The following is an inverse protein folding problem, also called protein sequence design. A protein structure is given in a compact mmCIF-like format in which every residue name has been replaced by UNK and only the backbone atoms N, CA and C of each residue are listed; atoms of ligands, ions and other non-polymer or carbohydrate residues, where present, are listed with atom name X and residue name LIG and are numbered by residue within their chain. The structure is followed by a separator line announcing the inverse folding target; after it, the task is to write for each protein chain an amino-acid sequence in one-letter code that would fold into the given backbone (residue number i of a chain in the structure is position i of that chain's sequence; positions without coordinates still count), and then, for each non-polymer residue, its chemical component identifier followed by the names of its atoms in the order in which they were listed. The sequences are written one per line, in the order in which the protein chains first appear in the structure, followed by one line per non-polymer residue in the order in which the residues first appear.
data_IF_554986401658
#
_entry.id   IF_554986401658
#
_cell.length_a   1.000
_cell.length_b   1.000
_cell.length_c   1.000
_cell.angle_alpha   90.00
_cell.angle_beta   90.00
_cell.angle_gamma   90.00
#
_symmetry.space_group_name_H-M   'P 1'
#
loop_
_entity.id
_entity.type
_entity.pdbx_description
1 polymer ?
#
# COMPACT_ATOMS: atom_id res chain seq x y z
N UNK A 1 17.32 -28.49 -7.49
CA UNK A 1 17.81 -27.02 -7.00
C UNK A 1 16.80 -26.38 -7.09
N UNK A 2 16.48 -25.64 -5.65
CA UNK A 2 15.33 -25.21 -5.04
C UNK A 2 16.02 -23.85 -5.85
N UNK A 3 15.68 -22.85 -7.02
CA UNK A 3 16.03 -21.47 -7.11
C UNK A 3 15.18 -20.34 -5.56
N UNK A 4 16.53 -20.27 -4.81
CA UNK A 4 16.51 -18.96 -4.08
C UNK A 4 16.20 -18.19 -4.83
N UNK A 5 14.69 -17.69 -5.36
CA UNK A 5 14.10 -16.81 -5.44
C UNK A 5 14.13 -16.17 -4.31
N UNK A 6 14.98 -15.55 -3.86
CA UNK A 6 15.32 -14.19 -3.26
C UNK A 6 13.57 -13.59 -3.52
N UNK A 7 12.55 -13.14 -2.80
CA UNK A 7 11.87 -12.87 -3.69
C UNK A 7 11.56 -11.58 -4.21
N UNK A 8 11.70 -10.82 -4.86
CA UNK A 8 12.49 -9.43 -5.28
C UNK A 8 11.15 -8.61 -5.67
N UNK A 9 11.17 -7.59 -4.88
CA UNK A 9 10.06 -6.74 -4.76
C UNK A 9 9.98 -6.42 -6.65
N UNK A 10 8.54 -6.21 -7.32
CA UNK A 10 8.25 -5.83 -8.73
C UNK A 10 7.27 -5.03 -8.23
N UNK A 11 7.56 -3.76 -9.19
CA UNK A 11 6.49 -2.63 -9.44
C UNK A 11 5.40 -3.13 -10.07
N UNK A 12 4.00 -2.37 -9.23
CA UNK A 12 2.80 -2.50 -10.10
C UNK A 12 2.43 -0.99 -10.63
N UNK A 13 1.55 -0.79 -11.36
CA UNK A 13 0.93 0.79 -11.68
C UNK A 13 -0.94 -0.28 -11.59
N UNK A 14 -1.73 0.37 -11.23
CA UNK A 14 -2.91 0.75 -11.39
C UNK A 14 -3.69 2.24 -12.03
N UNK A 15 -3.84 2.01 -13.57
CA UNK A 15 -4.12 3.06 -14.18
C UNK A 15 -4.98 4.04 -13.53
N UNK A 16 -6.73 3.85 -13.26
CA UNK A 16 -7.40 4.34 -12.97
C UNK A 16 -8.31 3.72 -11.25
N UNK A 17 -7.58 3.37 -10.38
CA UNK A 17 -8.02 3.31 -9.02
C UNK A 17 -9.86 3.09 -8.63
N UNK A 18 -9.78 4.21 -9.49
CA UNK A 18 -11.67 4.81 -9.14
C UNK A 18 -12.47 3.74 -10.02
N UNK A 19 -11.40 3.21 -11.00
CA UNK A 19 -12.56 2.12 -11.54
C UNK A 19 -12.87 0.61 -10.74
N UNK A 20 -11.61 0.06 -9.56
CA UNK A 20 -11.79 -0.63 -8.32
C UNK A 20 -12.69 -0.56 -7.46
N UNK A 21 -12.61 1.09 -6.97
CA UNK A 21 -13.88 1.56 -5.78
C UNK A 21 -14.93 2.03 -6.04
N UNK A 22 -15.49 2.20 -7.45
CA UNK A 22 -16.73 2.44 -8.25
C UNK A 22 -16.68 4.10 -8.25
N UNK A 23 -15.92 4.92 -7.62
CA UNK A 23 -15.49 6.58 -8.08
C UNK A 23 -15.73 6.79 -9.47
N UNK A 24 -15.27 5.56 -10.60
CA UNK A 24 -15.34 6.07 -11.94
C UNK A 24 -16.59 5.82 -12.15
N UNK A 25 -17.95 5.71 -11.92
CA UNK A 25 -18.88 5.39 -12.00
C UNK A 25 -18.95 3.82 -12.97
N UNK A 26 -19.62 3.63 -14.13
CA UNK A 26 -19.70 2.57 -14.20
C UNK A 26 -18.71 2.01 -15.74
N UNK A 27 -17.59 2.51 -15.78
CA UNK A 27 -16.47 2.46 -16.20
C UNK A 27 -15.87 0.98 -15.50
N UNK A 28 -15.07 0.48 -16.65
CA UNK A 28 -14.29 -0.80 -16.64
C UNK A 28 -13.02 -0.77 -15.98
N UNK A 29 -13.40 -2.02 -15.00
CA UNK A 29 -11.91 -1.80 -14.42
C UNK A 29 -10.69 -1.99 -14.84
N UNK A 30 -9.71 -1.00 -15.02
CA UNK A 30 -8.06 -0.63 -15.59
C UNK A 30 -7.47 -2.53 -14.83
N UNK A 31 -6.49 -2.61 -15.52
CA UNK A 31 -6.12 -3.87 -14.92
C UNK A 31 -4.46 -3.29 -14.15
N UNK A 32 -4.40 -4.44 -13.41
CA UNK A 32 -3.01 -3.99 -12.61
C UNK A 32 -2.11 -4.26 -13.50
N UNK A 33 -0.99 -3.46 -14.03
CA UNK A 33 0.36 -3.88 -14.96
C UNK A 33 1.06 -3.83 -13.42
N UNK A 34 2.56 -5.23 -14.19
CA UNK A 34 3.09 -5.31 -13.38
C UNK A 34 4.64 -5.18 -14.22
N UNK A 35 5.93 -4.86 -13.40
CA UNK A 35 6.66 -4.58 -13.80
C UNK A 35 8.22 -4.81 -13.56
N UNK A 36 9.28 -5.23 -14.15
CA UNK A 36 10.48 -6.25 -13.53
C UNK A 36 11.24 -4.59 -13.03
N UNK A 37 11.22 -3.96 -13.50
CA UNK A 37 12.25 -2.35 -13.05
C UNK A 37 11.29 -1.33 -12.59
N UNK A 38 12.04 -0.53 -11.91
CA UNK A 38 11.29 0.71 -12.04
C UNK A 38 11.16 1.81 -12.74
N UNK A 39 12.66 1.49 -13.91
CA UNK A 39 12.52 2.73 -14.96
C UNK A 39 10.83 2.24 -16.09
N UNK A 40 10.45 1.00 -16.26
CA UNK A 40 9.48 0.78 -17.04
C UNK A 40 8.20 0.93 -15.81
N UNK A 41 7.94 0.99 -14.70
CA UNK A 41 6.81 1.55 -13.81
C UNK A 41 6.56 2.89 -14.12
N UNK A 42 8.26 3.76 -13.75
CA UNK A 42 8.16 4.92 -14.30
C UNK A 42 7.82 5.60 -15.46
N UNK A 43 8.42 5.03 -15.85
CA UNK A 43 7.65 5.55 -17.70
C UNK A 43 6.22 5.39 -17.90
N UNK A 44 5.98 4.47 -17.69
CA UNK A 44 4.21 3.94 -17.94
C UNK A 44 3.54 4.92 -16.86
N UNK A 45 3.98 5.27 -15.70
CA UNK A 45 3.44 6.38 -14.48
C UNK A 45 3.05 7.59 -15.11
N UNK A 46 4.55 8.44 -15.86
CA UNK A 46 4.64 9.70 -16.64
C UNK A 46 3.47 9.58 -17.76
N UNK A 47 3.52 8.30 -18.24
CA UNK A 47 2.32 8.21 -19.66
C UNK A 47 0.63 8.62 -18.63
N UNK A 48 0.47 7.83 -17.77
CA UNK A 48 -0.69 8.02 -17.34
C UNK A 48 -0.76 9.20 -16.64
N UNK A 49 -0.08 9.82 -15.72
CA UNK A 49 0.06 10.59 -15.40
C UNK A 49 -0.82 11.70 -15.68
N UNK A 50 -0.57 12.02 -17.16
CA UNK A 50 -1.08 13.22 -18.00
C UNK A 50 -2.83 13.04 -18.48
N UNK A 51 -2.72 11.88 -17.99
CA UNK A 51 -4.24 11.63 -18.49
C UNK A 51 -5.46 13.00 -17.88
N UNK A 52 -6.39 12.84 -18.20
CA UNK A 52 -6.95 14.15 -17.71
C UNK A 52 -8.16 13.98 -16.07
N UNK A 53 -8.33 12.70 -16.30
CA UNK A 53 -9.25 12.18 -15.10
C UNK A 53 -8.34 12.19 -13.81
N UNK A 54 -6.95 12.16 -14.36
CA UNK A 54 -6.29 12.33 -12.57
C UNK A 54 -6.04 13.88 -11.91
N UNK A 55 -6.79 14.69 -12.86
CA UNK A 55 -7.16 15.59 -12.24
C UNK A 55 -8.03 16.04 -12.02
N UNK A 56 -9.46 15.71 -11.80
CA UNK A 56 -10.68 15.29 -11.34
C UNK A 56 -10.70 15.34 -10.17
N UNK A 57 -11.89 16.32 -9.70
CA UNK A 57 -12.42 16.06 -8.04
C UNK A 57 -12.90 15.06 -7.35
N UNK A 58 -12.02 13.97 -7.52
CA UNK A 58 -12.99 13.02 -6.38
C UNK A 58 -12.28 12.67 -5.21
N UNK A 59 -12.71 12.00 -4.31
CA UNK A 59 -12.01 11.81 -2.98
C UNK A 59 -11.07 10.67 -2.89
N UNK A 60 -10.94 9.23 -3.75
CA UNK A 60 -10.40 8.60 -3.77
C UNK A 60 -9.02 9.07 -4.85
N UNK A 61 -7.79 8.12 -5.04
CA UNK A 61 -6.57 8.10 -5.43
C UNK A 61 -7.46 7.86 -7.37
N UNK A 62 -6.78 8.34 -8.14
CA UNK A 62 -6.73 8.19 -9.60
C UNK A 62 -5.66 6.67 -9.97
N UNK A 63 -4.41 7.17 -10.37
CA UNK A 63 -3.66 6.54 -10.75
C UNK A 63 -2.79 5.80 -9.46
N UNK A 64 -2.24 4.73 -9.75
CA UNK A 64 -1.60 3.97 -8.34
C UNK A 64 -0.39 4.01 -8.91
N UNK A 65 0.74 3.40 -7.73
CA UNK A 65 2.12 3.16 -8.27
C UNK A 65 2.45 2.40 -6.97
N UNK A 66 2.67 0.92 -6.58
CA UNK A 66 2.85 0.76 -5.79
C UNK A 66 4.18 -0.79 -6.15
N UNK A 67 4.38 -1.77 -4.76
CA UNK A 67 5.47 -3.07 -5.01
C UNK A 67 4.83 -4.00 -4.81
N UNK A 68 5.00 -5.16 -5.27
CA UNK A 68 4.73 -6.29 -4.26
C UNK A 68 5.49 -7.39 -4.75
N UNK A 69 5.54 -8.91 -3.78
CA UNK A 69 6.04 -9.79 -3.90
C UNK A 69 5.45 -11.12 -3.79
N UNK A 70 6.04 -12.18 -4.10
CA UNK A 70 5.19 -13.16 -4.01
C UNK A 70 5.59 -14.17 -2.82
N UNK A 71 6.80 -14.21 -1.92
CA UNK A 71 7.06 -14.82 -1.33
C UNK A 71 8.19 -13.82 -0.49
N UNK A 72 7.43 -13.84 1.34
CA UNK A 72 5.70 -14.12 1.63
C UNK A 72 4.93 -12.74 1.26
N UNK A 73 4.05 -13.28 0.72
CA UNK A 73 2.94 -12.65 -0.08
C UNK A 73 3.00 -11.26 0.71
N UNK A 74 3.28 -10.09 -0.08
CA UNK A 74 3.13 -8.67 0.64
C UNK A 74 3.04 -7.88 -0.78
N UNK A 75 2.08 -6.54 -0.76
CA UNK A 75 2.03 -5.79 -1.66
C UNK A 75 1.29 -4.15 -0.88
N UNK A 76 2.08 -3.36 -1.16
CA UNK A 76 1.80 -2.13 -0.73
C UNK A 76 1.89 -0.93 -1.66
N UNK A 77 1.10 0.27 -2.07
CA UNK A 77 0.67 1.36 -2.28
C UNK A 77 1.91 2.39 -2.08
N UNK A 78 2.94 2.97 -2.45
CA UNK A 78 3.83 4.06 -2.72
C UNK A 78 3.75 5.33 -3.24
N UNK A 79 2.71 5.54 -4.06
CA UNK A 79 2.44 6.53 -4.27
C UNK A 79 0.63 6.46 -5.36
N UNK A 80 0.08 7.45 -4.91
CA UNK A 80 -1.01 7.86 -5.39
C UNK A 80 -1.31 9.22 -6.04
N UNK A 81 -1.98 9.68 -7.22
CA UNK A 81 -2.09 10.46 -7.56
C UNK A 81 -3.94 10.80 -7.36
N UNK A 82 -4.02 12.13 -6.72
CA UNK A 82 -5.35 12.35 -5.95
C UNK A 82 -5.47 14.10 -6.53
N UNK A 83 -6.47 14.65 -7.52
CA UNK A 83 -6.85 15.58 -7.94
C UNK A 83 -5.29 16.75 -8.52
N UNK A 84 -5.10 15.60 -9.01
CA UNK A 84 -3.52 16.15 -10.23
C UNK A 84 -2.19 16.30 -9.25
N UNK A 85 -2.43 15.52 -7.85
CA UNK A 85 -1.06 16.02 -7.03
C UNK A 85 -0.20 14.28 -6.70
N UNK A 86 0.91 14.61 -6.61
CA UNK A 86 1.13 13.38 -6.26
C UNK A 86 1.42 12.93 -4.68
N UNK A 87 0.81 12.08 -4.20
CA UNK A 87 0.79 11.85 -2.85
C UNK A 87 1.53 10.79 -2.67
N UNK A 88 2.78 10.27 -1.58
CA UNK A 88 3.38 9.26 -1.22
C UNK A 88 2.39 9.35 -0.02
N UNK A 89 2.23 7.83 -0.27
CA UNK A 89 1.42 6.71 0.69
C UNK A 89 2.41 6.26 1.54
N UNK A 90 2.25 6.24 3.22
CA UNK A 90 2.73 5.96 4.18
C UNK A 90 3.27 4.42 4.85
N UNK A 91 2.24 3.77 4.39
CA UNK A 91 2.01 2.52 4.77
C UNK A 91 3.45 1.53 4.65
N UNK A 92 4.79 2.00 4.00
CA UNK A 92 6.09 1.32 4.06
C UNK A 92 6.31 1.57 5.47
N UNK A 93 5.77 3.09 6.01
CA UNK A 93 6.44 3.01 7.43
C UNK A 93 5.85 1.82 8.59
N UNK A 94 4.74 1.20 8.19
CA UNK A 94 3.71 1.06 9.50
C UNK A 94 4.02 -0.80 8.69
N UNK A 95 4.46 -1.12 7.58
CA UNK A 95 4.89 -2.65 7.10
C UNK A 95 6.46 -3.11 7.25
N UNK A 96 6.66 -3.86 8.04
CA UNK A 96 7.86 -4.42 8.52
C UNK A 96 9.14 -4.69 7.38
N UNK A 97 8.34 -5.29 6.09
CA UNK A 97 8.63 -6.25 5.31
C UNK A 97 9.15 -4.71 3.99
N UNK A 98 8.48 -4.43 4.18
CA UNK A 98 8.78 -3.13 3.14
C UNK A 98 9.93 -1.66 4.16
N UNK A 99 9.65 -1.50 5.09
CA UNK A 99 10.75 -0.58 6.08
C UNK A 99 11.57 -1.15 6.10
N UNK A 100 12.17 -2.42 6.22
CA UNK A 100 13.57 -2.75 5.95
C UNK A 100 14.21 -3.45 4.94
N UNK A 101 13.30 -3.25 3.52
CA UNK A 101 13.87 -3.51 2.47
C UNK A 101 14.68 -2.52 2.06
N UNK A 102 16.08 -2.73 1.45
CA UNK A 102 16.92 -1.67 0.72
C UNK A 102 16.35 -1.45 -0.38
N UNK A 103 15.58 -2.98 -1.10
CA UNK A 103 15.22 -2.58 -2.40
C UNK A 103 13.99 -1.44 -2.37
N UNK A 104 13.09 -1.46 -1.55
CA UNK A 104 11.53 -0.76 -1.38
C UNK A 104 12.57 0.77 -1.09
N UNK A 105 13.23 0.79 -0.10
CA UNK A 105 13.78 2.34 -0.22
C UNK A 105 14.41 2.68 -1.57
N UNK A 106 15.26 1.87 -1.83
CA UNK A 106 15.77 2.12 -3.19
C UNK A 106 14.97 3.08 -3.90
N UNK A 107 13.70 2.46 -4.63
CA UNK A 107 12.56 2.91 -5.23
C UNK A 107 11.75 3.99 -4.77
N UNK A 108 11.71 4.23 -3.17
CA UNK A 108 11.09 5.48 -2.85
C UNK A 108 12.20 6.29 -3.08
N UNK A 109 13.63 6.27 -3.20
CA UNK A 109 14.27 7.80 -3.08
C UNK A 109 14.47 7.93 -4.65
N UNK A 110 14.32 6.73 -5.42
CA UNK A 110 13.96 7.06 -7.23
C UNK A 110 13.15 7.72 -7.51
N UNK A 111 12.05 7.24 -7.02
CA UNK A 111 10.28 8.14 -7.25
C UNK A 111 9.96 9.25 -6.33
N UNK A 112 11.17 9.52 -5.19
CA UNK A 112 11.18 11.27 -5.08
C UNK A 112 11.89 11.89 -5.93
N UNK A 113 12.95 11.31 -7.03
CA UNK A 113 13.86 12.28 -7.52
C UNK A 113 13.02 12.35 -9.10
N UNK A 114 12.63 11.23 -9.66
CA UNK A 114 12.10 11.30 -11.09
C UNK A 114 10.76 11.58 -11.03
N UNK A 115 9.81 11.39 -10.15
CA UNK A 115 7.72 11.62 -10.42
C UNK A 115 7.99 12.81 -9.09
N UNK A 116 8.88 12.92 -8.09
CA UNK A 116 8.32 13.97 -6.92
C UNK A 116 7.00 13.62 -6.44
N UNK A 117 6.92 14.42 -5.19
CA UNK A 117 6.02 14.28 -3.87
C UNK A 117 5.36 15.69 -3.64
N UNK A 118 4.03 16.09 -3.88
CA UNK A 118 3.91 16.85 -3.39
C UNK A 118 3.00 17.02 -2.16
N UNK A 119 2.50 15.57 -1.39
CA UNK A 119 2.00 15.63 -0.55
C UNK A 119 1.74 14.09 0.23
N UNK A 120 1.84 13.67 1.42
CA UNK A 120 1.98 12.79 2.19
C UNK A 120 0.51 11.94 2.70
N UNK A 121 -0.16 11.27 2.24
CA UNK A 121 -1.39 10.78 3.20
C UNK A 121 -0.56 10.18 4.59
N UNK A 122 -0.60 10.37 5.36
CA UNK A 122 0.29 10.11 6.83
C UNK A 122 -1.30 9.73 8.09
N UNK A 123 -0.60 8.47 8.26
CA UNK A 123 -1.35 7.88 9.49
C UNK A 123 -0.68 8.42 10.70
N UNK A 124 -1.07 9.20 11.46
CA UNK A 124 -0.75 9.88 12.70
C UNK A 124 -0.97 8.77 13.48
N UNK A 125 -0.22 8.67 14.68
CA UNK A 125 -0.57 7.93 16.04
C UNK A 125 -1.92 8.03 16.61
N UNK A 126 -2.49 6.89 16.78
CA UNK A 126 -3.84 7.50 17.61
C UNK A 126 -4.98 7.90 16.50
N UNK A 127 -4.53 8.39 15.03
CA UNK A 127 -5.66 8.47 14.23
C UNK A 127 -6.47 7.16 13.45
N UNK A 128 -7.68 7.51 13.36
CA UNK A 128 -8.44 6.29 12.83
C UNK A 128 -8.72 6.67 11.66
N UNK A 129 -7.96 7.82 10.78
CA UNK A 129 -8.10 8.49 9.22
C UNK A 129 -6.71 8.68 9.32
N UNK A 130 -6.32 8.64 7.82
CA UNK A 130 -5.41 9.36 7.25
C UNK A 130 -5.33 10.51 7.12
N UNK A 131 -4.25 11.69 7.34
CA UNK A 131 -4.26 13.25 7.46
C UNK A 131 -3.33 13.37 5.81
N UNK A 132 -3.56 14.14 4.97
CA UNK A 132 -2.95 14.96 4.34
C UNK A 132 -1.86 16.10 4.52
N UNK A 133 -1.03 15.81 4.76
CA UNK A 133 0.03 16.86 4.86
C UNK A 133 1.11 16.68 3.38
N UNK A 134 1.50 18.93 3.32
CA UNK A 134 2.29 19.12 1.86
C UNK A 134 3.45 18.28 2.86
N UNK A 135 3.95 17.70 1.56
CA UNK A 135 4.94 16.85 1.63
C UNK A 135 6.75 17.74 2.20
N UNK A 136 6.41 18.91 1.98
CA UNK A 136 7.50 20.10 2.54
C UNK A 136 7.17 20.26 4.29
N UNK A 137 6.42 19.79 4.51
CA UNK A 137 5.98 20.07 6.17
C UNK A 137 6.09 18.71 6.91
N UNK A 138 6.19 17.75 6.38
CA UNK A 138 6.17 16.70 6.68
C UNK A 138 7.42 15.85 7.50
N UNK A 139 7.43 15.58 8.36
CA UNK A 139 8.94 15.52 9.55
C UNK A 139 9.56 14.17 9.66
N UNK A 140 8.03 13.11 9.07
CA UNK A 140 8.70 11.65 8.81
C UNK A 140 9.90 11.43 7.75
N UNK A 141 11.33 11.15 8.05
CA UNK A 141 11.82 10.68 7.08
C UNK A 141 11.97 9.36 6.64
N UNK A 142 12.41 8.92 5.34
CA UNK A 142 12.96 8.05 4.53
C UNK A 142 14.48 7.51 5.36
N UNK A 143 14.75 7.74 6.58
CA UNK A 143 15.85 8.00 7.06
C UNK A 143 15.57 6.72 8.18
N UNK A 144 16.75 5.40 8.35
CA UNK A 144 16.46 4.46 8.78
C UNK A 144 15.98 4.81 10.28
N UNK A 145 16.44 5.72 11.59
CA UNK A 145 16.26 5.90 12.33
C UNK A 145 15.17 6.48 13.13
N UNK A 146 14.30 7.44 12.06
CA UNK A 146 12.95 7.71 12.22
C UNK A 146 12.47 6.70 11.84
N UNK A 147 12.08 5.60 10.72
CA UNK A 147 11.74 4.53 10.52
C UNK A 147 11.57 3.77 11.48
N UNK A 148 12.10 3.25 12.37
CA UNK A 148 12.21 2.25 13.73
C UNK A 148 11.12 2.86 14.56
N UNK A 149 11.45 4.58 15.00
CA UNK A 149 10.42 5.05 15.71
C UNK A 149 9.14 5.05 15.54
N UNK A 150 8.58 5.27 14.47
CA UNK A 150 7.35 5.05 14.04
C UNK A 150 6.70 3.61 13.84
N UNK A 151 7.56 2.47 13.83
CA UNK A 151 7.51 1.40 13.94
C UNK A 151 7.03 0.25 14.98
N UNK A 152 7.58 1.27 16.19
CA UNK A 152 7.80 1.69 17.94
C UNK A 152 6.72 2.16 18.25
N UNK A 153 6.58 2.88 18.08
CA UNK A 153 5.27 3.49 18.14
C UNK A 153 4.27 2.87 17.77
N UNK A 154 3.80 2.77 16.46
CA UNK A 154 2.79 1.92 16.10
C UNK A 154 2.60 0.59 16.75
N UNK A 155 3.46 -0.10 17.94
CA UNK A 155 3.49 -1.40 18.44
C UNK A 155 2.61 -0.88 19.56
N UNK A 156 3.11 0.04 20.12
CA UNK A 156 2.98 0.34 21.34
C UNK A 156 1.37 1.30 21.47
N UNK A 157 0.75 1.86 20.05
CA UNK A 157 -0.49 2.43 19.98
C UNK A 157 -1.57 1.65 19.43
N UNK A 158 -1.05 0.37 19.35
CA UNK A 158 -2.24 -0.77 19.48
C UNK A 158 -2.71 -1.02 20.07
N UNK A 159 -4.29 -0.88 20.41
CA UNK A 159 -5.20 -1.57 21.62
C UNK A 159 -4.84 -2.97 21.68
N UNK A 160 -4.15 -3.38 23.02
CA UNK A 160 -4.38 -4.78 23.24
C UNK A 160 -5.66 -5.57 23.00
N UNK A 161 -6.56 -5.54 21.79
CA UNK A 161 -7.56 -6.04 21.95
C UNK A 161 -7.07 -7.63 21.79
N UNK A 162 -7.72 -8.17 22.56
CA UNK A 162 -8.27 -9.79 22.44
C UNK A 162 -7.31 -10.76 22.35
N UNK A 163 -6.30 -11.40 23.00
CA UNK A 163 -6.33 -12.68 22.97
C UNK A 163 -7.59 -13.30 23.47
N UNK A 164 -8.31 -12.92 22.73
CA UNK A 164 -10.22 -13.60 22.81
C UNK A 164 -10.23 -14.93 22.08
N UNK A 165 -10.26 -16.39 22.89
CA UNK A 165 -10.33 -17.61 23.18
C UNK A 165 -11.01 -17.84 21.45
N UNK A 166 -10.02 -18.65 20.67
CA UNK A 166 -10.72 -19.12 19.83
C UNK A 166 -12.48 -20.26 20.05
N UNK A 167 -13.24 -19.79 19.43
CA UNK A 167 -14.41 -20.83 19.89
C UNK A 167 -14.15 -21.95 19.65
N UNK A 168 -13.97 -22.96 20.52
CA UNK A 168 -14.92 -24.45 20.49
C UNK A 168 -15.38 -24.95 19.26
N UNK A 169 -15.00 -25.82 17.97
CA UNK A 169 -16.16 -26.30 16.82
C UNK A 169 -16.77 -26.89 17.44
N UNK A 170 -18.52 -26.36 17.71
CA UNK A 170 -19.48 -27.27 17.75
C UNK A 170 -19.78 -28.48 16.83
N UNK A 171 -19.24 -29.93 17.98
CA UNK A 171 -19.13 -30.73 17.12
C UNK A 171 -20.42 -31.02 16.94
N UNK A 172 -21.05 -31.67 15.82
CA UNK A 172 -22.45 -32.15 15.42
C UNK A 172 -22.22 -33.72 16.05
N UNK A 173 -22.99 -33.49 16.74
CA UNK A 173 -24.03 -35.05 17.29
C UNK A 173 -24.64 -35.56 16.34
N UNK A 174 -24.39 -36.53 15.92
CA UNK A 174 -24.64 -37.59 15.18
C UNK A 174 -26.37 -38.14 15.77
N UNK A 175 -26.99 -37.81 15.14
CA UNK A 175 -28.56 -38.86 15.60
C UNK A 175 -28.22 -40.21 15.08
N UNK A 176 -28.52 -40.82 16.62
CA UNK A 176 -28.39 -42.23 16.15
C UNK A 176 -29.80 -43.27 16.80
N UNK A 177 -30.70 -43.64 16.00
CA UNK A 177 -31.82 -43.99 16.63
C UNK A 177 -31.58 -45.52 17.72
N UNK A 178 -32.70 -45.32 18.39
CA UNK A 178 -33.02 -46.32 19.22
C UNK A 178 -34.12 -45.82 20.08
N UNK A 179 -35.10 -46.37 20.35
CA UNK A 179 -36.60 -47.34 20.33
C UNK A 179 -37.53 -47.20 20.24
N UNK A 180 -38.67 -47.69 19.50
CA UNK A 180 -39.55 -48.38 19.82
C UNK A 180 -39.91 -49.01 19.10
#
# INVERSE_FOLDING_TARGET
MADEKDSKWQCYIIPDLATWTGAAGSKPYTPIELFDTYEQAAARFKELRAQPYNNEDLPGARLTFGVQREDPPSAADLLHVRQGQNYLVDDYTRMASLNQSPEVMGILKQMRKDLGFDRVRAYEPGAMEPKDVAFSRWKHPLKPSLRKSVLKELKETRPKEAAGKLPRKHKEKGWSERSD
#
